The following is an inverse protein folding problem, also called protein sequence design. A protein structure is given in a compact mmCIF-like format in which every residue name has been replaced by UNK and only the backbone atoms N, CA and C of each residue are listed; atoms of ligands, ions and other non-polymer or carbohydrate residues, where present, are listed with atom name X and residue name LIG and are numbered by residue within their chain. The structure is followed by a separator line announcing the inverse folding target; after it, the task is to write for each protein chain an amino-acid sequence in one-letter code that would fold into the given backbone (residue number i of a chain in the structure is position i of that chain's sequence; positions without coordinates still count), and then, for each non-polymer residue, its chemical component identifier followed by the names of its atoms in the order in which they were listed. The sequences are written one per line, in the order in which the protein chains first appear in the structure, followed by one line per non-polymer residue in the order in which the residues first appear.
data_IF_036321556293
#
_entry.id   IF_036321556293
#
_cell.length_a   1.000
_cell.length_b   1.000
_cell.length_c   1.000
_cell.angle_alpha   90.00
_cell.angle_beta   90.00
_cell.angle_gamma   90.00
#
_symmetry.space_group_name_H-M   'P 1'
#
loop_
_entity.id
_entity.type
_entity.pdbx_description
1 polymer ?
#
# COMPACT_ATOMS: atom_id res chain seq x y z
N UNK A 1 2.68 -3.87 -12.33
CA UNK A 1 1.41 -4.68 -11.99
C UNK A 1 -0.05 -3.15 -11.73
N UNK A 2 -0.75 -3.58 -12.68
CA UNK A 2 -1.98 -2.42 -12.67
C UNK A 2 -2.82 -2.55 -11.74
N UNK A 3 -3.42 -1.57 -11.01
CA UNK A 3 -3.92 -0.86 -10.34
C UNK A 3 -5.11 -1.54 -10.16
N UNK A 4 -6.02 -1.82 -11.82
CA UNK A 4 -7.21 -2.64 -11.90
C UNK A 4 -6.75 -4.14 -11.25
N UNK A 5 -6.22 -5.03 -11.56
CA UNK A 5 -5.97 -6.05 -10.41
C UNK A 5 -6.25 -5.82 -9.25
N UNK A 6 -5.76 -5.18 -8.14
CA UNK A 6 -5.80 -4.73 -7.04
C UNK A 6 -7.11 -4.79 -6.86
N UNK A 7 -8.21 -3.64 -7.64
CA UNK A 7 -9.92 -3.68 -7.32
C UNK A 7 -10.10 -5.32 -7.51
N UNK A 8 -9.54 -5.54 -8.31
CA UNK A 8 -10.55 -6.87 -8.51
C UNK A 8 -10.23 -7.94 -7.50
N UNK A 9 -8.99 -7.96 -6.58
CA UNK A 9 -8.54 -8.88 -5.34
C UNK A 9 -8.87 -8.26 -3.92
N UNK A 10 -9.24 -6.96 -4.14
CA UNK A 10 -9.17 -6.17 -2.58
C UNK A 10 -10.51 -5.41 -3.41
N UNK A 11 -11.64 -5.13 -1.94
CA UNK A 11 -12.92 -3.92 -2.26
C UNK A 11 -12.73 -2.56 -2.46
N UNK A 12 -11.34 -2.40 -3.16
CA UNK A 12 -10.73 -1.11 -3.11
C UNK A 12 -11.18 0.35 -3.58
N UNK A 13 -11.52 1.08 -3.01
CA UNK A 13 -11.68 1.94 -4.71
C UNK A 13 -11.13 2.47 -5.74
N UNK A 14 -11.11 2.75 -6.55
CA UNK A 14 -10.04 3.18 -7.59
C UNK A 14 -8.86 4.05 -7.45
N UNK A 15 -9.35 5.28 -6.65
CA UNK A 15 -7.78 5.68 -6.00
C UNK A 15 -7.32 4.90 -5.09
N UNK A 16 -7.42 4.16 -4.50
CA UNK A 16 -6.93 3.22 -3.12
C UNK A 16 -6.06 2.62 -4.03
N UNK A 17 -6.75 1.58 -5.15
CA UNK A 17 -5.81 0.98 -5.87
C UNK A 17 -4.34 1.56 -6.74
N UNK A 18 -4.93 3.03 -6.83
CA UNK A 18 -3.35 3.56 -7.61
C UNK A 18 -2.88 3.77 -6.63
N UNK A 19 -3.11 4.42 -5.06
CA UNK A 19 -2.21 4.39 -4.47
C UNK A 19 -1.35 3.63 -3.82
N UNK A 20 -1.97 2.36 -3.47
CA UNK A 20 -0.85 1.07 -3.61
C UNK A 20 -0.46 0.38 -4.54
N UNK A 21 -0.74 0.85 -6.09
CA UNK A 21 -0.12 0.28 -6.97
C UNK A 21 1.46 1.33 -7.01
N UNK A 22 1.32 2.36 -7.07
CA UNK A 22 2.76 2.99 -6.70
C UNK A 22 3.26 2.99 -5.37
N UNK A 23 2.62 2.44 -4.25
CA UNK A 23 2.94 2.19 -2.98
C UNK A 23 3.77 1.03 -3.28
N UNK A 24 3.63 0.10 -4.16
CA UNK A 24 4.21 -1.21 -4.62
C UNK A 24 5.02 -0.95 -5.49
N UNK A 25 5.28 -0.34 -6.15
CA UNK A 25 6.19 0.27 -7.12
C UNK A 25 7.69 1.10 -6.77
N UNK A 26 6.74 1.83 -5.62
CA UNK A 26 7.82 2.81 -4.63
C UNK A 26 8.89 1.74 -4.34
N UNK A 27 8.11 1.07 -3.37
CA UNK A 27 8.84 -0.02 -2.26
C UNK A 27 9.80 -0.62 -3.47
N UNK A 28 9.75 -1.44 -4.47
CA UNK A 28 10.58 -1.92 -5.17
C UNK A 28 11.49 -1.20 -5.45
N UNK A 29 11.82 0.09 -6.04
CA UNK A 29 12.50 0.84 -5.66
C UNK A 29 13.21 1.37 -4.41
N UNK A 30 12.70 1.56 -3.40
CA UNK A 30 13.41 1.80 -1.94
C UNK A 30 14.36 0.52 -1.42
N UNK A 31 13.55 -1.01 -1.65
CA UNK A 31 14.12 -2.17 -1.85
C UNK A 31 15.75 -2.09 -2.00
N UNK A 32 15.78 -1.84 -3.67
CA UNK A 32 17.06 -2.06 -4.27
C UNK A 32 18.02 -0.44 -3.84
N UNK A 33 17.58 0.12 -2.90
CA UNK A 33 18.38 1.16 -1.99
C UNK A 33 18.77 1.43 -0.58
N UNK A 34 18.04 -0.50 -0.30
CA UNK A 34 18.02 -0.92 0.86
C UNK A 34 17.51 0.62 2.18
N UNK A 35 16.40 1.47 1.40
CA UNK A 35 15.72 2.10 1.79
C UNK A 35 14.17 1.03 2.49
N UNK A 36 14.08 1.60 3.53
CA UNK A 36 12.59 0.97 4.06
C UNK A 36 11.71 1.90 4.09
N UNK A 37 10.36 1.45 3.03
CA UNK A 37 9.14 2.58 2.84
C UNK A 37 8.12 2.04 3.87
N UNK A 38 7.72 2.77 4.70
CA UNK A 38 6.06 2.53 5.51
C UNK A 38 5.26 3.49 4.80
N UNK A 39 4.08 2.79 4.74
CA UNK A 39 3.11 2.83 3.87
C UNK A 39 1.61 3.35 4.12
N UNK A 40 1.55 4.54 5.04
CA UNK A 40 0.81 5.44 6.04
C UNK A 40 -0.45 5.53 5.25
N UNK A 41 -1.47 4.96 5.54
CA UNK A 41 -2.78 5.55 5.70
C UNK A 41 -3.88 5.78 6.85
N UNK A 42 -4.77 6.19 7.20
CA UNK A 42 -5.85 6.12 8.11
C UNK A 42 -6.71 5.17 7.48
N UNK A 43 -7.09 4.76 6.09
CA UNK A 43 -8.19 3.61 5.33
C UNK A 43 -7.57 2.05 5.94
N UNK A 44 -7.89 1.16 7.15
CA UNK A 44 -7.89 0.26 7.38
C UNK A 44 -8.31 -1.05 6.19
N UNK A 45 -8.77 -0.85 5.24
CA UNK A 45 -9.11 -1.56 4.53
C UNK A 45 -7.65 -1.15 3.07
N UNK A 46 -7.39 -0.54 2.76
CA UNK A 46 -6.01 -0.09 2.20
C UNK A 46 -4.83 -0.25 2.88
N UNK A 47 -4.84 -0.33 4.19
CA UNK A 47 -3.68 -0.91 4.94
C UNK A 47 -3.56 -2.18 5.15
N UNK A 48 -4.93 -3.12 5.10
CA UNK A 48 -4.68 -4.34 4.98
C UNK A 48 -4.36 -4.70 3.76
N UNK A 49 -5.00 -4.48 2.50
CA UNK A 49 -4.38 -4.75 1.14
C UNK A 49 -2.96 -4.26 0.99
N UNK A 50 -2.57 -3.29 1.75
CA UNK A 50 -0.94 -3.05 1.31
C UNK A 50 -0.17 -3.93 2.31
N UNK A 51 -0.66 -4.71 3.42
CA UNK A 51 0.30 -5.05 4.07
C UNK A 51 0.12 -6.82 3.93
N UNK A 52 -1.13 -7.16 2.87
CA UNK A 52 -1.41 -8.51 2.32
C UNK A 52 0.10 -8.57 0.88
N UNK A 53 -0.02 -7.41 0.24
CA UNK A 53 1.09 -7.22 -0.97
C UNK A 53 2.55 -7.19 -0.45
N UNK A 54 2.55 -7.28 1.30
CA UNK A 54 4.02 -6.86 2.05
C UNK A 54 4.46 -5.90 2.22
N UNK A 55 3.97 -5.05 1.72
CA UNK A 55 4.02 -3.47 2.28
C UNK A 55 4.48 -3.68 4.07
N UNK A 56 4.93 -2.70 4.57
CA UNK A 56 5.06 -2.15 5.56
C UNK A 56 4.38 -1.68 5.98
N UNK A 57 3.27 -0.72 7.25
CA UNK A 57 2.37 -0.41 6.74
C UNK A 57 2.17 0.63 8.13
N UNK A 58 1.53 1.15 8.31
CA UNK A 58 1.80 2.04 9.31
C UNK A 58 -0.23 2.80 9.59
N UNK A 59 -0.33 2.74 10.78
CA UNK A 59 -1.79 3.73 10.95
C UNK A 59 -1.77 4.94 11.87
N UNK A 60 -1.87 6.06 11.48
CA UNK A 60 -1.75 7.41 11.95
C UNK A 60 -2.53 7.48 13.52
N UNK A 61 -3.46 6.89 13.76
CA UNK A 61 -4.44 6.60 14.86
C UNK A 61 -3.83 5.37 16.05
N UNK A 62 -2.70 4.37 15.61
CA UNK A 62 -2.10 4.22 16.46
C UNK A 62 -0.68 4.86 17.61
N UNK A 63 -0.83 5.79 17.13
CA UNK A 63 0.04 7.22 18.04
C UNK A 63 -0.77 8.31 18.43
N UNK A 64 -2.19 8.28 18.79
CA UNK A 64 -3.03 9.28 18.92
C UNK A 64 -3.47 8.62 20.59
#
# INVERSE_FOLDING_TARGET
MHAANLTQQYPLKAYDAIQLAIGLAVNKVCQSQAVQLAFVSSDRQLLAAARAEGLVVEDPHDHL
#
